data_IF_727197428667
#
_entry.id   IF_727197428667
#
_cell.length_a   1.000
_cell.length_b   1.000
_cell.length_c   1.000
_cell.angle_alpha   90.00
_cell.angle_beta   90.00
_cell.angle_gamma   90.00
#
_symmetry.space_group_name_H-M   'P 1'
#
loop_
_entity.id
_entity.type
_entity.pdbx_description
1 polymer ?
#
# COMPACT_ATOMS: atom_id res chain seq x y z
N UNK A 1 -19.20 9.52 -1.65
CA UNK A 1 -19.19 8.68 -2.57
C UNK A 1 -18.18 7.96 -3.43
N UNK A 2 -17.78 6.42 -3.06
CA UNK A 2 -16.69 5.96 -3.46
C UNK A 2 -17.54 4.68 -4.88
N UNK A 3 -17.01 4.77 -5.78
CA UNK A 3 -17.52 3.67 -6.82
C UNK A 3 -19.10 3.88 -7.40
N UNK A 4 -19.65 5.31 -6.97
CA UNK A 4 -21.17 5.02 -6.69
C UNK A 4 -21.78 4.64 -5.77
N UNK A 5 -21.17 4.01 -4.62
CA UNK A 5 -21.58 3.18 -2.94
C UNK A 5 -21.36 4.37 -1.94
N UNK A 6 -21.98 4.02 -1.25
CA UNK A 6 -21.58 5.61 0.40
C UNK A 6 -21.31 4.48 1.17
N UNK A 7 -20.01 4.06 1.27
CA UNK A 7 -19.39 3.19 2.34
C UNK A 7 -19.68 2.81 3.55
N UNK A 8 -20.35 3.25 4.38
CA UNK A 8 -21.22 3.07 5.47
C UNK A 8 -22.42 2.41 5.55
N UNK A 9 -23.08 2.84 4.36
CA UNK A 9 -24.61 1.80 4.20
C UNK A 9 -24.34 0.81 3.27
N UNK A 10 -23.38 0.96 2.12
CA UNK A 10 -23.07 -0.19 1.49
C UNK A 10 -21.90 -1.25 2.01
N UNK A 11 -21.92 -1.19 3.23
CA UNK A 11 -20.73 -1.73 3.79
C UNK A 11 -19.99 -3.16 3.34
N UNK A 12 -20.65 -4.17 3.20
CA UNK A 12 -20.13 -5.24 2.79
C UNK A 12 -19.62 -5.06 1.51
N UNK A 13 -20.42 -4.94 0.54
CA UNK A 13 -20.43 -5.13 -1.28
C UNK A 13 -19.15 -3.81 -1.00
N UNK A 14 -19.14 -2.74 -0.14
CA UNK A 14 -17.82 -1.87 -0.25
C UNK A 14 -16.34 -2.60 -0.05
N UNK A 15 -16.00 -3.13 1.16
CA UNK A 15 -15.30 -3.85 1.39
C UNK A 15 -14.68 -5.02 0.71
N UNK A 16 -15.46 -5.47 -0.06
CA UNK A 16 -15.08 -6.22 -1.28
C UNK A 16 -14.29 -5.49 -2.20
N UNK A 17 -14.23 -4.19 -3.00
CA UNK A 17 -13.37 -3.65 -3.54
C UNK A 17 -12.44 -3.27 -2.76
N UNK A 18 -12.16 -3.45 -1.81
CA UNK A 18 -10.93 -2.56 -1.01
C UNK A 18 -9.83 -3.61 -0.55
N UNK A 19 -8.53 -3.40 -0.76
CA UNK A 19 -7.29 -4.05 0.02
C UNK A 19 -6.77 -3.10 0.77
N UNK A 20 -6.53 -2.94 2.06
CA UNK A 20 -5.83 -2.45 2.86
C UNK A 20 -4.61 -3.02 3.72
N UNK A 21 -3.15 -2.45 3.62
CA UNK A 21 -2.35 -2.59 4.42
C UNK A 21 -1.91 -2.32 5.42
N UNK A 22 -1.75 -2.11 6.85
CA UNK A 22 -1.06 -1.13 7.83
C UNK A 22 0.34 -1.61 8.30
N UNK A 23 1.04 -0.53 7.79
CA UNK A 23 2.52 -0.80 7.98
C UNK A 23 2.95 -1.64 9.82
N UNK A 24 1.95 -1.26 10.68
CA UNK A 24 2.37 -1.40 12.03
C UNK A 24 1.27 -2.91 12.40
N UNK A 25 0.16 -3.05 11.34
CA UNK A 25 -0.72 -4.35 12.28
C UNK A 25 -0.97 -5.31 11.16
N UNK A 26 -0.93 -6.41 11.36
CA UNK A 26 -0.75 -7.78 10.59
C UNK A 26 -2.39 -8.34 10.22
N UNK A 27 -2.54 -8.42 9.25
CA UNK A 27 -4.08 -9.01 8.59
C UNK A 27 -3.55 -10.72 8.58
N UNK A 28 -2.20 -11.19 9.30
CA UNK A 28 -1.77 -12.70 8.95
C UNK A 28 -2.02 -13.20 10.04
N UNK A 29 -2.54 -14.13 10.54
CA UNK A 29 -2.26 -15.06 11.85
C UNK A 29 -0.82 -15.27 12.28
N UNK A 30 -0.48 -15.02 13.48
CA UNK A 30 0.71 -14.34 13.92
C UNK A 30 1.73 -16.71 13.86
N UNK A 31 0.85 -17.33 14.47
CA UNK A 31 1.92 -18.69 14.66
C UNK A 31 0.95 -19.67 13.58
N UNK A 32 0.51 -19.26 12.80
CA UNK A 32 0.23 -20.28 11.50
C UNK A 32 0.76 -19.93 10.12
N UNK A 33 1.40 -21.24 9.38
CA UNK A 33 1.57 -20.67 7.75
C UNK A 33 0.54 -19.26 7.01
N UNK A 34 1.48 -18.49 6.33
CA UNK A 34 1.10 -17.68 5.60
C UNK A 34 -0.09 -18.11 4.43
N UNK A 35 0.26 -19.36 4.47
CA UNK A 35 -0.75 -20.03 3.29
C UNK A 35 -2.48 -20.28 3.83
N UNK A 36 -1.90 -20.52 5.32
CA UNK A 36 -3.60 -20.93 6.07
C UNK A 36 -4.27 -19.25 6.33
N UNK A 37 -3.68 -18.74 6.60
CA UNK A 37 -4.04 -16.95 6.67
C UNK A 37 -4.85 -16.56 5.20
N UNK A 38 -4.31 -16.76 4.04
CA UNK A 38 -4.84 -16.63 2.66
C UNK A 38 -5.81 -17.22 2.14
N UNK A 39 -6.06 -18.73 2.93
CA UNK A 39 -7.36 -19.41 2.63
C UNK A 39 -8.27 -18.79 3.77
N UNK A 40 -8.05 -18.46 4.78
CA UNK A 40 -8.71 -18.12 5.30
C UNK A 40 -9.73 -16.49 4.61
N UNK A 41 -8.99 -16.08 4.17
CA UNK A 41 -9.20 -14.61 3.49
C UNK A 41 -9.98 -14.99 2.01
N UNK A 42 -9.21 -16.36 1.09
CA UNK A 42 -10.56 -16.77 0.33
C UNK A 42 -11.72 -17.03 0.67
N UNK A 43 -11.85 -17.71 2.01
CA UNK A 43 -13.33 -18.09 2.62
C UNK A 43 -13.87 -16.94 2.91
N UNK A 44 -13.46 -16.09 3.85
CA UNK A 44 -13.80 -14.61 3.73
C UNK A 44 -14.39 -13.84 2.71
N UNK A 45 -13.35 -14.07 1.67
CA UNK A 45 -14.29 -12.60 0.42
C UNK A 45 -14.69 -13.80 -0.85
N UNK A 46 -15.22 -14.70 -0.20
CA UNK A 46 -16.19 -15.54 -1.05
C UNK A 46 -15.00 -15.72 -2.51
N UNK A 47 -13.68 -15.70 -2.39
CA UNK A 47 -13.02 -15.82 -3.64
C UNK A 47 -13.35 -17.21 -4.11
N UNK A 48 -14.02 -17.44 -5.40
CA UNK A 48 -13.52 -18.96 -6.15
C UNK A 48 -11.82 -19.43 -6.44
N UNK A 49 -12.44 -21.23 -6.16
CA UNK A 49 -11.07 -21.32 -5.75
C UNK A 49 -10.16 -21.05 -7.29
N UNK A 50 -9.72 -21.01 -8.16
CA UNK A 50 -9.46 -21.24 -9.86
C UNK A 50 -9.04 -19.37 -9.28
N UNK A 51 -10.04 -18.68 -9.16
CA UNK A 51 -9.56 -17.55 -9.12
C UNK A 51 -8.41 -17.06 -8.03
N UNK A 52 -8.69 -17.69 -6.78
CA UNK A 52 -7.56 -17.74 -6.18
C UNK A 52 -6.37 -18.17 -5.97
N UNK A 53 -6.23 -19.70 -7.00
CA UNK A 53 -5.25 -19.98 -7.22
C UNK A 53 -4.61 -18.87 -8.26
N UNK A 54 -5.09 -18.56 -9.57
CA UNK A 54 -4.15 -18.05 -10.10
C UNK A 54 -4.04 -16.53 -9.63
N UNK A 55 -4.65 -16.33 -8.85
CA UNK A 55 -3.99 -14.82 -7.95
C UNK A 55 -3.03 -15.30 -7.36
N UNK A 56 -2.80 -16.41 -6.66
CA UNK A 56 -1.91 -16.46 -6.01
C UNK A 56 -0.31 -17.22 -6.64
N UNK A 57 -0.77 -17.70 -7.67
CA UNK A 57 0.45 -18.26 -8.44
C UNK A 57 1.40 -16.99 -9.00
N UNK A 58 0.48 -15.87 -9.54
CA UNK A 58 0.93 -14.89 -9.84
C UNK A 58 1.71 -14.18 -8.71
N UNK A 59 0.78 -13.29 -7.56
CA UNK A 59 1.37 -13.16 -6.32
C UNK A 59 2.60 -13.55 -5.71
N UNK A 60 2.87 -14.71 -5.86
CA UNK A 60 3.78 -15.41 -5.49
C UNK A 60 4.82 -15.67 -6.20
N UNK A 61 4.97 -15.18 -7.67
CA UNK A 61 6.24 -15.02 -8.50
C UNK A 61 6.46 -13.47 -8.27
N UNK A 62 5.42 -12.65 -7.90
CA UNK A 62 6.02 -11.08 -8.50
C UNK A 62 6.10 -10.93 -7.08
N UNK A 63 6.01 -11.32 -5.73
CA UNK A 63 6.36 -10.54 -4.53
C UNK A 63 7.58 -12.01 -3.92
N UNK A 64 8.04 -12.76 -5.07
CA UNK A 64 8.70 -13.83 -4.50
C UNK A 64 8.10 -14.78 -2.96
N UNK A 65 7.33 -14.77 -3.11
CA UNK A 65 6.50 -15.66 -1.49
C UNK A 65 7.11 -17.18 -1.68
N UNK A 66 7.18 -17.95 -2.89
CA UNK A 66 7.09 -19.40 -2.65
C UNK A 66 7.78 -19.67 -1.62
N UNK A 67 8.78 -19.74 -0.76
CA UNK A 67 9.38 -19.91 0.44
C UNK A 67 8.63 -19.65 1.65
N UNK A 68 8.20 -18.77 1.76
CA UNK A 68 7.46 -18.09 2.59
C UNK A 68 5.98 -18.44 3.27
N UNK A 69 5.19 -19.16 2.06
CA UNK A 69 3.91 -19.39 2.32
C UNK A 69 3.74 -20.49 3.00
N UNK A 70 4.52 -21.36 3.30
CA UNK A 70 4.64 -22.25 4.61
C UNK A 70 5.20 -22.11 5.95
N UNK A 71 5.89 -20.94 6.08
CA UNK A 71 6.40 -20.37 7.28
C UNK A 71 5.00 -19.52 8.26
N UNK A 72 5.44 -19.60 9.41
CA UNK A 72 4.44 -18.75 9.83
C UNK A 72 4.94 -17.35 10.04
N UNK A 73 3.70 -16.32 10.10
CA UNK A 73 4.39 -15.03 10.00
C UNK A 73 5.37 -14.78 10.76
N UNK A 74 5.26 -15.48 12.61
CA UNK A 74 6.16 -14.71 13.35
C UNK A 74 7.83 -15.06 13.08
N UNK A 75 8.18 -15.82 12.13
CA UNK A 75 9.24 -16.31 11.55
C UNK A 75 9.99 -15.46 10.59
N UNK A 76 8.89 -14.57 9.86
CA UNK A 76 9.58 -13.33 8.48
C UNK A 76 9.68 -12.34 9.40
N UNK A 77 10.91 -12.13 8.53
CA UNK A 77 11.40 -10.65 8.46
C UNK A 77 10.62 -9.72 8.12
N UNK A 78 10.61 -8.54 8.82
CA UNK A 78 10.12 -7.41 8.24
C UNK A 78 9.29 -7.16 7.19
N UNK A 79 10.23 -6.82 5.91
CA UNK A 79 10.22 -7.03 4.59
C UNK A 79 9.64 -8.41 4.22
N UNK A 80 10.16 -9.37 4.55
CA UNK A 80 9.14 -10.72 3.81
C UNK A 80 8.08 -10.79 4.63
N UNK A 81 7.42 -10.16 5.97
CA UNK A 81 6.03 -9.94 5.74
C UNK A 81 5.28 -8.93 5.35
N UNK A 82 5.70 -7.62 5.32
CA UNK A 82 5.43 -6.41 4.49
C UNK A 82 4.91 -7.40 2.88
N UNK A 83 5.62 -8.55 2.05
CA UNK A 83 5.28 -8.92 0.87
C UNK A 83 4.08 -9.44 1.27
N UNK A 84 4.10 -10.59 2.31
CA UNK A 84 2.92 -11.22 2.20
C UNK A 84 1.92 -10.55 2.88
N UNK A 85 1.90 -9.69 3.42
CA UNK A 85 0.48 -8.52 4.02
C UNK A 85 -0.24 -7.98 2.48
N UNK A 86 1.03 -7.25 1.58
CA UNK A 86 0.49 -6.91 0.47
C UNK A 86 -0.09 -7.73 -0.46
N UNK A 87 0.30 -9.26 -0.34
CA UNK A 87 -0.60 -10.32 -0.92
C UNK A 87 -2.18 -10.65 -0.86
N UNK A 88 -1.84 -10.68 0.34
CA UNK A 88 -2.95 -10.73 1.47
C UNK A 88 -4.27 -10.04 1.54
N UNK A 89 -4.03 -8.73 0.63
CA UNK A 89 -4.70 -7.61 0.50
C UNK A 89 -5.07 -7.45 -0.85
N UNK A 90 -4.50 -8.42 -1.74
CA UNK A 90 -5.07 -8.37 -3.28
C UNK A 90 -5.22 -9.96 -3.69
N UNK A 91 -5.28 -10.86 -2.51
CA UNK A 91 -6.24 -11.33 -2.66
C UNK A 91 -7.53 -11.82 -3.91
N UNK A 92 -8.44 -10.77 -3.63
CA UNK A 92 -9.68 -10.81 -3.95
C UNK A 92 -9.48 -9.66 -5.10
N UNK A 93 -8.74 -9.49 -5.51
CA UNK A 93 -8.47 -8.53 -6.67
C UNK A 93 -9.55 -6.93 -6.67
N UNK A 94 -8.90 -6.60 -5.84
CA UNK A 94 -8.99 -4.84 -4.75
C UNK A 94 -9.13 -4.03 -6.00
N UNK A 95 -10.25 -2.84 -6.55
CA UNK A 95 -10.05 -1.98 -6.97
C UNK A 95 -9.28 -0.57 -6.38
N UNK A 96 -9.43 -0.41 -5.32
CA UNK A 96 -8.65 0.38 -4.19
C UNK A 96 -7.83 -0.33 -3.61
N UNK A 97 -5.99 0.02 -3.52
CA UNK A 97 -5.57 -0.08 -2.43
C UNK A 97 -5.43 1.07 -1.52
N UNK A 98 -5.22 0.72 0.11
CA UNK A 98 -5.01 1.22 0.62
C UNK A 98 -3.33 0.85 1.76
N UNK A 99 -2.28 1.69 1.23
CA UNK A 99 -0.94 1.40 1.77
C UNK A 99 -0.52 2.45 3.01
N UNK A 100 -1.00 2.21 4.22
CA UNK A 100 -0.21 2.92 5.20
C UNK A 100 1.05 2.35 5.88
N UNK A 101 1.88 3.53 5.26
CA UNK A 101 3.09 3.21 5.58
C UNK A 101 4.03 1.63 5.17
N UNK A 102 3.73 1.26 4.13
CA UNK A 102 4.15 0.09 3.55
C UNK A 102 5.72 -0.10 3.85
N UNK A 103 6.53 0.86 3.53
CA UNK A 103 8.13 0.64 3.58
C UNK A 103 8.80 0.99 5.10
N UNK A 104 7.93 1.62 5.78
CA UNK A 104 8.61 1.94 6.84
C UNK A 104 9.17 0.52 7.88
N UNK A 105 10.37 0.75 7.80
CA UNK A 105 11.20 -0.12 8.59
C UNK A 105 12.46 -1.28 7.59
N UNK A 106 11.86 -1.20 6.69
CA UNK A 106 12.13 -2.27 5.23
C UNK A 106 13.93 -1.62 5.23
N UNK A 107 14.79 -2.94 4.75
CA UNK A 107 15.74 -2.17 4.15
C UNK A 107 15.72 -1.85 2.97
N UNK A 108 16.66 -1.12 2.53
CA UNK A 108 16.59 -0.93 0.72
C UNK A 108 16.28 -1.36 -0.60
N UNK A 109 16.61 -2.84 -0.24
CA UNK A 109 16.60 -4.07 -1.56
C UNK A 109 14.76 -4.36 -1.40
N UNK A 110 13.89 -4.22 0.03
CA UNK A 110 12.87 -4.46 0.16
C UNK A 110 11.85 -3.70 0.10
N UNK A 111 12.44 -2.28 -0.22
CA UNK A 111 11.76 -1.05 -0.56
C UNK A 111 11.70 -0.50 -2.01
N UNK A 112 12.52 -1.00 -2.78
CA UNK A 112 12.67 -0.95 -3.79
C UNK A 112 11.74 -2.24 -4.84
N UNK A 113 11.80 -3.50 -3.94
CA UNK A 113 10.54 -4.24 -4.38
C UNK A 113 9.08 -3.81 -4.04
N UNK A 114 8.78 -3.30 -3.13
CA UNK A 114 7.74 -3.26 -2.84
C UNK A 114 7.09 -1.87 -3.62
N UNK A 115 8.04 -0.92 -3.66
CA UNK A 115 7.70 0.05 -5.12
C UNK A 115 7.30 -0.24 -6.37
N UNK A 116 7.96 -1.10 -6.77
CA UNK A 116 8.15 -2.03 -8.01
C UNK A 116 6.85 -2.68 -8.41
N UNK A 117 6.48 -3.51 -6.86
CA UNK A 117 5.21 -4.02 -7.13
C UNK A 117 3.61 -2.92 -7.44
N UNK A 118 4.16 -1.72 -6.28
CA UNK A 118 2.59 -0.81 -5.68
C UNK A 118 2.85 0.06 -7.87
N UNK A 119 3.91 -0.24 -8.10
CA UNK A 119 3.68 1.00 -9.46
C UNK A 119 3.10 -0.21 -10.96
N UNK A 120 3.54 -1.84 -10.91
CA UNK A 120 2.75 -2.73 -11.93
C UNK A 120 1.24 -2.75 -11.52
N UNK A 121 1.52 -2.46 -10.20
CA UNK A 121 -0.27 -2.89 -9.38
C UNK A 121 -1.03 -2.09 -9.65
N UNK A 122 -0.69 -0.68 -10.09
CA UNK A 122 -1.37 0.61 -10.21
C UNK A 122 -1.27 0.58 -12.14
N UNK A 123 -0.41 0.19 -12.80
CA UNK A 123 -0.33 0.54 -14.16
C UNK A 123 -0.64 -0.59 -14.95
N UNK A 124 -0.74 -2.05 -14.49
CA UNK A 124 -1.04 -2.87 -15.55
C UNK A 124 -2.85 -3.44 -15.02
N UNK A 125 -3.02 -3.49 -13.50
CA UNK A 125 -4.27 -3.88 -13.11
C UNK A 125 -5.09 -2.71 -13.00
N UNK A 126 -4.72 -1.52 -13.00
CA UNK A 126 -5.51 -0.28 -13.04
C UNK A 126 -6.41 0.12 -11.60
N UNK A 127 -5.58 -0.50 -10.40
CA UNK A 127 -6.11 -0.95 -9.20
C UNK A 127 -5.53 0.86 -8.95
N UNK A 128 -6.28 1.49 -8.15
CA UNK A 128 -6.20 2.94 -7.39
C UNK A 128 -5.50 2.52 -6.49
N UNK A 129 -4.64 3.19 -6.11
CA UNK A 129 -3.89 2.89 -4.97
C UNK A 129 -3.63 4.37 -3.97
N UNK A 130 -4.06 4.30 -2.73
CA UNK A 130 -3.71 5.14 -1.73
C UNK A 130 -2.28 4.96 -0.94
N UNK A 131 -1.72 5.90 -0.99
CA UNK A 131 -0.63 5.53 -0.34
C UNK A 131 -0.13 7.04 0.98
N UNK A 132 0.07 6.29 2.13
CA UNK A 132 0.18 7.48 3.38
C UNK A 132 2.08 6.91 3.41
N UNK A 133 2.91 8.33 3.60
CA UNK A 133 4.19 8.00 3.68
C UNK A 133 4.89 9.09 4.38
N UNK A 134 5.59 9.21 5.10
CA UNK A 134 6.70 10.45 4.88
C UNK A 134 7.91 10.28 4.75
N UNK A 135 8.48 8.92 4.16
CA UNK A 135 9.26 8.92 3.06
C UNK A 135 8.80 9.36 1.55
N UNK A 136 9.93 10.45 1.21
CA UNK A 136 10.26 11.05 0.63
C UNK A 136 10.64 10.80 -0.78
N UNK A 137 11.29 9.05 -0.51
CA UNK A 137 11.46 8.78 -1.71
C UNK A 137 10.60 8.00 -2.48
N UNK A 138 9.08 7.34 -1.26
CA UNK A 138 8.35 6.75 -2.21
C UNK A 138 7.47 7.85 -2.43
N UNK A 139 7.33 8.64 -2.18
CA UNK A 139 6.80 10.15 -2.89
C UNK A 139 7.07 10.52 -4.07
N UNK A 140 8.36 10.36 -4.46
CA UNK A 140 9.21 11.00 -5.60
C UNK A 140 8.86 8.96 -6.61
N UNK A 141 8.83 8.16 -6.06
CA UNK A 141 9.11 6.73 -7.20
C UNK A 141 7.54 6.54 -7.00
N UNK A 142 6.39 6.86 -6.47
CA UNK A 142 5.25 6.09 -6.54
C UNK A 142 4.05 7.43 -7.07
N UNK A 143 4.19 8.30 -6.45
CA UNK A 143 2.77 9.49 -6.32
C UNK A 143 2.77 10.24 -7.47
N UNK A 144 1.46 10.18 -8.20
CA UNK A 144 1.54 11.03 -9.53
C UNK A 144 0.38 12.47 -8.77
N UNK A 145 -0.21 12.44 -7.59
CA UNK A 145 -1.06 13.22 -7.27
C UNK A 145 -0.33 13.22 -5.74
N UNK A 146 0.06 14.36 -4.87
CA UNK A 146 0.11 14.74 -3.77
C UNK A 146 -1.25 15.11 -2.87
N UNK A 147 -1.76 14.81 -1.64
CA UNK A 147 -2.35 15.36 -0.61
C UNK A 147 -1.26 15.71 0.82
N UNK A 148 -1.03 17.30 1.13
CA UNK A 148 -0.27 17.26 2.12
C UNK A 148 -1.55 17.86 3.01
N UNK A 149 -1.85 17.30 4.01
CA UNK A 149 -2.35 17.37 5.02
C UNK A 149 -1.50 17.76 6.28
N UNK A 150 -2.06 18.90 6.94
CA UNK A 150 -1.28 19.68 8.28
C UNK A 150 -2.64 19.92 9.14
N UNK A 151 -2.57 19.65 10.52
CA UNK A 151 -3.16 20.11 11.38
C UNK A 151 -4.68 20.07 11.00
N UNK A 152 -5.15 18.70 10.33
CA UNK A 152 -6.60 18.56 10.10
C UNK A 152 -6.58 19.08 8.58
N UNK A 153 -6.37 20.15 8.40
CA UNK A 153 -6.03 20.83 6.82
C UNK A 153 -5.55 20.50 5.58
N UNK A 154 -6.31 20.23 4.65
CA UNK A 154 -5.65 20.11 2.85
C UNK A 154 -4.70 21.26 3.00
N UNK A 155 -3.41 21.21 2.74
CA UNK A 155 -2.43 21.99 2.40
C UNK A 155 -2.13 22.36 1.29
N UNK A 156 -2.04 20.91 0.39
CA UNK A 156 -1.26 20.83 -1.04
C UNK A 156 -2.30 19.86 -1.41
N UNK A 157 -2.90 20.10 -2.53
CA UNK A 157 -3.92 18.66 -3.77
C UNK A 157 -3.12 19.18 -5.04
N UNK A 158 -2.35 18.32 -5.51
CA UNK A 158 -1.66 18.96 -6.66
C UNK A 158 -0.65 17.79 -7.40
N UNK A 159 0.00 17.67 -8.53
CA UNK A 159 1.07 16.77 -8.73
C UNK A 159 2.39 16.90 -7.98
N UNK A 160 3.62 15.61 -8.56
CA UNK A 160 4.41 16.25 -8.03
C UNK A 160 4.84 17.10 -8.25
N UNK A 161 4.99 17.85 -9.40
CA UNK A 161 5.48 19.15 -9.95
C UNK A 161 4.97 20.39 -9.08
N UNK A 162 3.72 20.26 -8.59
CA UNK A 162 3.49 21.21 -8.19
C UNK A 162 3.94 21.65 -6.87
N UNK A 163 4.04 20.26 -6.14
CA UNK A 163 4.82 20.44 -4.80
C UNK A 163 6.36 20.83 -4.67
N UNK A 164 6.94 20.42 -5.84
CA UNK A 164 8.35 20.84 -6.16
C UNK A 164 8.16 22.00 -6.55
N UNK A 165 7.27 22.73 -7.27
CA UNK A 165 7.16 23.83 -7.49
C UNK A 165 7.08 25.01 -6.41
N UNK A 166 7.25 24.43 -5.27
CA UNK A 166 7.17 25.11 -3.98
C UNK A 166 8.74 25.20 -3.36
N UNK A 167 9.21 24.96 -4.10
CA UNK A 167 11.08 25.05 -3.60
C UNK A 167 11.46 26.10 -3.15
N UNK A 168 12.03 26.74 -1.77
CA UNK A 168 13.00 27.96 -1.59
C UNK A 168 13.66 28.23 -1.63
N UNK A 169 14.41 27.24 -2.69
CA UNK A 169 16.11 27.02 -3.51
C UNK A 169 16.02 26.14 -4.52
N UNK A 170 16.66 26.60 -5.64
CA UNK A 170 16.79 26.31 -6.44
C UNK A 170 17.00 24.16 -6.57
N UNK A 171 17.92 24.07 -5.61
CA UNK A 171 18.50 22.46 -5.05
C UNK A 171 17.55 22.04 -4.15
N UNK A 172 16.61 22.42 -3.62
CA UNK A 172 15.88 22.41 -2.19
C UNK A 172 15.27 20.52 -2.42
N UNK A 173 15.08 19.81 -1.25
CA UNK A 173 14.80 18.66 -1.49
C UNK A 173 13.68 18.16 -0.92
N UNK A 174 12.72 17.08 -1.41
CA UNK A 174 11.49 17.24 -0.92
C UNK A 174 11.39 17.61 0.39
N UNK A 175 12.08 17.03 0.95
CA UNK A 175 12.08 17.41 2.69
C UNK A 175 12.09 18.24 3.18
N UNK A 176 12.57 19.49 2.36
CA UNK A 176 13.01 20.82 2.78
C UNK A 176 11.77 22.00 2.10
N UNK A 177 11.23 21.10 1.29
CA UNK A 177 10.14 21.86 0.44
C UNK A 177 9.17 21.60 1.19
N UNK A 178 8.69 20.33 1.79
CA UNK A 178 7.53 19.88 2.77
C UNK A 178 7.77 20.75 4.20
N UNK A 179 9.07 20.86 4.70
CA UNK A 179 9.24 21.51 5.97
C UNK A 179 8.71 23.16 5.87
N UNK A 180 9.29 23.44 4.40
CA UNK A 180 8.95 25.33 4.38
C UNK A 180 7.51 25.23 4.27
N UNK A 181 6.48 24.16 3.58
CA UNK A 181 5.06 24.47 3.36
C UNK A 181 4.73 24.26 5.00
N UNK A 182 5.21 23.72 5.48
CA UNK A 182 4.33 23.56 7.20
C UNK A 182 5.11 24.44 8.06
N UNK A 183 6.51 25.11 7.77
CA UNK A 183 6.09 26.53 8.46
C UNK A 183 5.41 27.66 7.66
N UNK A 184 5.27 27.85 6.95
CA UNK A 184 4.30 28.74 5.93
C UNK A 184 3.00 28.88 6.69
N UNK A 185 2.37 27.87 6.99
CA UNK A 185 0.92 27.27 7.19
C UNK A 185 1.26 27.30 8.81
N UNK A 186 2.10 27.68 9.38
CA UNK A 186 2.69 27.78 11.36
C UNK A 186 1.94 26.33 11.74
N UNK A 187 2.76 25.07 11.05
CA UNK A 187 2.04 23.59 11.89
C UNK A 187 3.63 23.31 12.52
#
# INVERSE_FOLDING_TARGET
>A
MINGRTPWKERKEHVKDIGVVFGQRSQLWWDVPILDSYELLRDIYEIPTHQYQETLDELTGLLSLGELLRTPARQLSLGQRMRCEIAASLLHRPKILFLDEPTIGLDAVSKLAVRDFIRKQNKEHKTTVLLTTHDMQDIDALADRVLLIGRGRLLLDGTLSDLKSHRPKEEATLDEIIAALYRDYRI
#
